data_IF_913426581109
#
_entry.id   IF_913426581109
#
_cell.length_a   1.000
_cell.length_b   1.000
_cell.length_c   1.000
_cell.angle_alpha   90.00
_cell.angle_beta   90.00
_cell.angle_gamma   90.00
#
_symmetry.space_group_name_H-M   'P 1'
#
loop_
_entity.id
_entity.type
_entity.pdbx_description
1 polymer ?
#
# COMPACT_ATOMS: atom_id res chain seq x y z
N UNK A 1 10.47 2.69 9.49
CA UNK A 1 9.31 2.22 8.03
C UNK A 1 8.99 1.06 9.66
N UNK A 2 7.79 0.75 9.21
CA UNK A 2 6.69 -0.04 10.17
C UNK A 2 6.42 -1.13 9.41
N UNK A 3 6.54 -2.10 10.09
CA UNK A 3 5.86 -3.59 9.12
C UNK A 3 5.02 -3.96 9.86
N UNK A 4 3.57 -4.33 10.08
CA UNK A 4 2.84 -4.75 10.67
C UNK A 4 2.30 -6.35 9.94
N UNK A 5 2.37 -7.09 10.79
CA UNK A 5 1.78 -8.51 10.30
C UNK A 5 2.72 -9.44 11.06
N UNK A 6 2.37 -10.86 11.17
CA UNK A 6 3.23 -12.04 11.35
C UNK A 6 3.38 -13.28 10.23
N UNK A 7 4.50 -13.70 10.49
CA UNK A 7 4.86 -14.97 9.42
C UNK A 7 6.34 -15.50 9.81
N UNK A 8 6.52 -16.58 8.80
CA UNK A 8 7.74 -17.56 9.02
C UNK A 8 8.91 -16.66 8.65
N UNK A 9 8.95 -15.45 8.29
CA UNK A 9 10.05 -14.72 7.95
C UNK A 9 10.56 -13.08 8.79
N UNK A 10 9.82 -13.28 9.71
CA UNK A 10 9.77 -12.35 11.16
C UNK A 10 11.00 -12.49 11.48
N UNK A 11 11.79 -13.19 11.92
CA UNK A 11 13.43 -13.50 12.29
C UNK A 11 13.99 -13.48 11.47
N UNK A 12 14.07 -13.65 9.85
CA UNK A 12 14.97 -13.41 8.69
C UNK A 12 15.01 -11.85 8.21
N UNK A 13 13.87 -11.06 8.37
CA UNK A 13 13.55 -10.39 8.44
C UNK A 13 14.52 -9.09 9.32
N UNK A 14 13.99 -9.43 11.18
CA UNK A 14 14.92 -8.76 11.90
C UNK A 14 16.68 -8.64 12.15
N UNK A 15 17.06 -10.05 11.73
CA UNK A 15 18.27 -10.63 11.18
C UNK A 15 19.03 -9.67 10.03
N UNK A 16 17.99 -9.40 8.53
CA UNK A 16 18.42 -8.83 7.90
C UNK A 16 18.90 -7.40 8.41
N UNK A 17 17.77 -6.61 8.75
CA UNK A 17 17.76 -5.46 8.90
C UNK A 17 19.33 -5.06 10.42
N UNK A 18 19.28 -5.93 11.13
CA UNK A 18 20.49 -5.53 12.18
C UNK A 18 21.72 -5.97 10.93
N UNK A 19 21.99 -7.27 10.02
CA UNK A 19 23.17 -6.62 9.12
C UNK A 19 23.08 -5.82 8.27
N UNK A 20 21.60 -4.93 8.06
CA UNK A 20 21.69 -4.16 6.86
C UNK A 20 22.10 -2.80 7.72
N UNK A 21 22.24 -2.42 9.42
CA UNK A 21 22.83 -1.11 9.96
C UNK A 21 21.43 -0.56 10.48
N UNK A 22 20.24 -0.93 10.32
CA UNK A 22 19.00 0.19 9.95
C UNK A 22 17.80 -0.66 11.20
N UNK A 23 18.48 -1.44 12.12
CA UNK A 23 17.09 -1.64 13.22
C UNK A 23 16.55 -0.85 13.69
N UNK A 24 17.49 0.46 13.78
CA UNK A 24 17.09 1.57 14.76
C UNK A 24 15.94 2.23 13.78
N UNK A 25 15.79 1.57 12.52
CA UNK A 25 14.50 2.57 11.78
C UNK A 25 13.67 2.07 11.20
N UNK A 26 13.81 0.78 11.45
CA UNK A 26 12.39 -0.77 11.33
C UNK A 26 11.86 -0.85 12.48
N UNK A 27 10.57 -0.56 12.61
CA UNK A 27 9.97 -1.26 13.51
C UNK A 27 9.16 -2.59 13.57
N UNK A 28 9.57 -3.78 14.27
CA UNK A 28 8.28 -4.47 14.00
C UNK A 28 7.19 -4.61 14.74
N UNK A 29 5.69 -4.61 14.29
CA UNK A 29 4.99 -4.42 15.17
C UNK A 29 3.90 -5.80 15.13
N UNK A 30 4.33 -6.73 14.61
CA UNK A 30 3.42 -7.63 14.63
C UNK A 30 2.18 -7.77 14.49
N UNK A 31 2.05 -8.77 15.09
CA UNK A 31 -0.16 -8.81 14.29
C UNK A 31 -0.62 -7.47 15.59
N UNK A 32 -1.70 -7.21 14.67
CA UNK A 32 -2.48 -5.90 15.27
C UNK A 32 -4.14 -6.09 14.70
N UNK A 33 -4.51 -5.06 15.66
CA UNK A 33 -5.93 -5.04 15.58
C UNK A 33 -6.76 -4.49 14.50
N UNK A 34 -7.87 -4.54 13.82
CA UNK A 34 -8.22 -3.57 12.25
C UNK A 34 -8.07 -1.92 13.12
N UNK A 35 -8.38 -1.85 14.06
CA UNK A 35 -8.77 -0.51 15.14
C UNK A 35 -6.81 -0.16 14.70
N UNK A 36 -6.30 -0.82 15.03
CA UNK A 36 -4.21 -0.66 15.38
C UNK A 36 -4.03 -0.50 13.95
N UNK A 37 -4.61 -1.16 13.23
CA UNK A 37 -4.00 -1.03 11.97
C UNK A 37 -4.39 0.70 11.15
N UNK A 38 -5.89 0.34 11.23
CA UNK A 38 -6.80 1.86 10.94
C UNK A 38 -5.85 2.98 11.49
N UNK A 39 -5.30 3.24 12.40
CA UNK A 39 -4.66 4.08 13.52
C UNK A 39 -2.96 4.38 12.81
N UNK A 40 -2.33 2.95 12.79
CA UNK A 40 -1.19 3.26 12.12
C UNK A 40 -1.10 4.01 10.61
N UNK A 41 -2.63 3.63 9.90
CA UNK A 41 -2.42 4.32 8.58
C UNK A 41 -2.77 5.68 8.49
N UNK A 42 -3.79 5.90 9.40
CA UNK A 42 -3.83 7.38 9.67
C UNK A 42 -2.59 8.33 10.13
N UNK A 43 -1.95 7.59 10.59
CA UNK A 43 -0.95 8.32 11.17
C UNK A 43 0.93 8.18 9.94
N UNK A 44 0.80 7.39 9.18
CA UNK A 44 1.72 7.21 7.97
C UNK A 44 1.26 7.79 6.67
N UNK A 45 2.30 8.44 6.42
CA UNK A 45 2.03 9.20 4.89
C UNK A 45 2.46 8.08 3.57
N UNK A 46 3.19 7.04 3.46
CA UNK A 46 3.20 6.26 2.41
C UNK A 46 3.25 4.60 2.93
N UNK A 47 2.15 4.15 1.65
CA UNK A 47 1.75 2.69 1.99
C UNK A 47 3.05 1.70 0.86
N UNK A 48 3.82 0.88 1.18
CA UNK A 48 4.10 -0.25 0.56
C UNK A 48 3.79 -1.34 0.56
N UNK A 49 3.11 -1.83 -0.77
CA UNK A 49 2.60 -3.49 -1.09
C UNK A 49 3.77 -4.09 -2.11
N UNK A 50 5.04 -4.56 -1.62
CA UNK A 50 5.96 -5.42 -2.67
C UNK A 50 5.43 -6.95 -3.43
N UNK A 51 4.64 -6.78 -3.19
CA UNK A 51 4.05 -8.85 -3.38
C UNK A 51 4.58 -9.00 -4.29
N UNK A 52 4.83 -10.75 -4.96
CA UNK A 52 5.68 -11.30 -5.66
C UNK A 52 4.25 -11.75 -6.83
N UNK A 53 3.19 -12.18 -5.47
CA UNK A 53 1.78 -13.12 -6.24
C UNK A 53 0.80 -12.29 -5.11
N UNK A 54 -0.48 -11.92 -5.62
CA UNK A 54 -1.32 -10.91 -4.83
C UNK A 54 -2.69 -11.04 -5.73
N UNK A 55 -3.62 -11.13 -4.84
CA UNK A 55 -5.19 -11.04 -5.65
C UNK A 55 -5.44 -9.79 -5.24
N UNK A 56 -6.65 -10.11 -5.11
CA UNK A 56 -7.32 -8.33 -4.28
C UNK A 56 -6.63 -7.98 -3.39
N UNK A 57 -6.07 -6.82 -3.05
CA UNK A 57 -5.47 -5.99 -2.07
C UNK A 57 -6.30 -5.42 -0.89
N UNK A 58 -7.47 -5.57 -0.06
CA UNK A 58 -7.98 -4.40 0.55
C UNK A 58 -7.15 -3.70 1.24
N UNK A 59 -6.15 -4.02 1.88
CA UNK A 59 -5.03 -2.91 2.71
C UNK A 59 -4.69 -2.03 1.95
N UNK A 60 -4.24 -2.28 0.12
CA UNK A 60 -3.94 -0.68 -0.56
C UNK A 60 -5.38 -0.50 -0.46
N UNK A 61 -6.33 -0.55 -0.36
CA UNK A 61 -7.60 0.16 -0.45
C UNK A 61 -8.00 0.89 0.73
N UNK A 62 -7.70 0.43 1.87
CA UNK A 62 -7.59 0.97 2.96
C UNK A 62 -6.50 1.99 3.45
N UNK A 63 -5.65 1.99 3.06
CA UNK A 63 -4.02 2.84 2.68
C UNK A 63 -4.76 3.59 1.50
N UNK A 64 -5.33 3.80 0.81
CA UNK A 64 -5.29 4.99 -0.25
C UNK A 64 -6.66 5.58 0.62
N UNK A 65 -7.81 5.27 1.24
CA UNK A 65 -8.88 5.53 1.90
C UNK A 65 -8.03 6.45 2.91
N UNK A 66 -7.34 6.22 3.67
CA UNK A 66 -6.58 7.12 4.73
C UNK A 66 -5.41 8.19 4.01
N UNK A 67 -5.95 8.50 2.77
CA UNK A 67 -4.80 9.08 2.51
C UNK A 67 -3.44 9.01 1.58
N UNK A 68 -2.96 7.17 2.76
CA UNK A 68 -1.40 7.15 2.28
C UNK A 68 -1.46 7.34 0.63
N UNK A 69 0.17 7.58 0.27
CA UNK A 69 0.74 7.51 -1.03
C UNK A 69 1.20 6.07 -1.20
N UNK A 70 0.56 5.43 -2.00
CA UNK A 70 0.42 3.94 -2.24
C UNK A 70 1.82 4.08 -3.38
N UNK A 71 2.50 2.35 -2.90
CA UNK A 71 3.56 1.92 -4.11
C UNK A 71 3.16 0.54 -3.68
N UNK A 72 2.89 0.28 -5.01
CA UNK A 72 2.91 -1.07 -5.22
C UNK A 72 3.37 -2.18 -6.09
N UNK A 73 3.83 -3.17 -6.29
CA UNK A 73 4.08 -4.05 -7.26
C UNK A 73 3.68 -4.21 -8.28
N UNK A 74 3.78 -4.76 -9.59
CA UNK A 74 2.85 -5.11 -10.65
C UNK A 74 2.26 -6.41 -10.30
N UNK A 75 2.33 -6.80 -9.47
CA UNK A 75 1.78 -8.31 -9.05
C UNK A 75 0.25 -8.07 -9.56
N UNK A 76 -0.62 -9.16 -9.69
CA UNK A 76 -2.35 -9.58 -10.06
C UNK A 76 -2.91 -9.07 -9.19
N UNK A 77 -4.00 -8.31 -9.52
CA UNK A 77 -4.94 -7.63 -8.58
C UNK A 77 -4.07 -6.22 -8.38
N UNK A 78 -3.16 -5.80 -7.77
CA UNK A 78 -2.68 -4.78 -7.12
C UNK A 78 -2.77 -3.87 -8.43
N UNK A 79 -2.30 -4.01 -9.81
CA UNK A 79 -2.34 -2.68 -10.88
C UNK A 79 -4.16 -2.71 -10.67
N UNK A 80 -5.01 -3.46 -10.45
CA UNK A 80 -6.55 -3.06 -9.96
C UNK A 80 -6.96 -2.34 -9.36
N UNK A 81 -5.80 -2.39 -8.03
CA UNK A 81 -6.48 -1.36 -6.66
C UNK A 81 -5.44 0.06 -7.09
N UNK A 82 -3.96 0.14 -7.88
CA UNK A 82 -3.53 1.28 -8.16
C UNK A 82 -3.40 2.01 -9.40
N UNK A 83 -3.68 3.01 -9.95
CA UNK A 83 -3.67 4.02 -11.01
C UNK A 83 -2.09 4.15 -11.43
N UNK A 84 -1.18 3.86 -11.99
CA UNK A 84 0.43 4.30 -12.17
C UNK A 84 0.36 5.56 -12.25
N UNK A 85 0.78 6.44 -11.30
CA UNK A 85 1.01 8.30 -11.20
C UNK A 85 -0.24 8.85 -11.08
N UNK A 86 -1.69 8.15 -11.34
CA UNK A 86 -2.59 8.53 -11.01
C UNK A 86 -3.39 8.36 -9.52
N UNK A 87 -3.33 7.39 -8.93
CA UNK A 87 -3.65 7.29 -7.50
C UNK A 87 -2.74 5.99 -6.44
N UNK A 88 -1.08 6.31 -6.95
CA UNK A 88 -0.23 6.05 -6.94
C UNK A 88 0.80 5.22 -7.56
N UNK A 89 1.82 4.32 -7.19
CA UNK A 89 2.45 3.78 -8.20
C UNK A 89 2.64 2.42 -8.03
N UNK A 90 2.43 1.72 -9.31
CA UNK A 90 2.89 0.49 -9.40
C UNK A 90 4.34 0.31 -10.19
N UNK A 91 5.16 -0.46 -9.36
CA UNK A 91 6.55 -1.21 -9.85
C UNK A 91 6.83 -2.36 -9.76
N UNK A 92 7.67 -2.64 -10.94
CA UNK A 92 8.29 -3.63 -11.63
C UNK A 92 8.37 -4.79 -10.39
N UNK A 93 7.42 -6.20 -10.15
CA UNK A 93 8.05 -7.21 -8.86
C UNK A 93 9.66 -8.15 -9.53
N UNK A 94 10.29 -8.30 -8.48
CA UNK A 94 11.35 -8.58 -8.24
C UNK A 94 12.51 -7.41 -8.80
N UNK A 95 12.15 -6.25 -9.01
CA UNK A 95 13.16 -5.56 -9.61
C UNK A 95 13.81 -4.21 -8.38
N UNK A 96 14.60 -4.58 -7.17
CA UNK A 96 14.43 -4.05 -5.89
C UNK A 96 15.22 -2.37 -5.99
N UNK A 97 15.96 -2.36 -7.38
CA UNK A 97 16.63 -1.29 -7.72
C UNK A 97 15.74 0.26 -8.28
N UNK A 98 14.41 -0.82 -8.99
CA UNK A 98 13.35 0.05 -9.22
C UNK A 98 12.33 0.80 -8.31
N UNK A 99 12.32 -0.21 -7.64
CA UNK A 99 11.88 -0.45 -6.22
C UNK A 99 12.14 1.23 -5.48
N UNK A 100 13.60 1.10 -5.26
CA UNK A 100 14.20 1.94 -4.47
C UNK A 100 13.94 3.26 -5.04
N UNK A 101 14.05 3.13 -6.39
CA UNK A 101 14.25 4.74 -7.25
C UNK A 101 13.12 5.20 -7.04
N UNK A 102 11.82 4.30 -7.53
CA UNK A 102 10.60 5.02 -7.08
C UNK A 102 10.28 5.52 -5.53
N UNK A 103 10.43 4.72 -4.65
CA UNK A 103 10.23 5.41 -3.29
C UNK A 103 11.38 6.61 -3.00
N UNK A 104 12.40 7.04 -3.52
CA UNK A 104 13.38 8.19 -3.69
C UNK A 104 12.50 9.42 -4.48
N UNK A 105 11.88 8.97 -5.47
CA UNK A 105 11.02 9.49 -6.63
C UNK A 105 9.97 10.36 -5.91
N UNK A 106 9.39 8.99 -4.82
CA UNK A 106 8.02 9.93 -4.17
C UNK A 106 8.08 10.72 -3.47
N UNK A 107 9.30 10.33 -2.52
CA UNK A 107 9.33 11.16 -1.04
C UNK A 107 9.99 12.51 -1.74
N UNK A 108 10.94 12.69 -2.81
CA UNK A 108 11.33 14.16 -2.99
C UNK A 108 10.09 15.03 -4.09
N UNK A 109 8.67 14.00 -4.16
CA UNK A 109 7.58 15.00 -4.91
C UNK A 109 7.48 16.09 -4.28
N UNK A 110 6.77 17.25 -4.56
CA UNK A 110 6.21 18.21 -4.15
C UNK A 110 4.48 17.95 -3.22
N UNK A 111 4.81 18.53 -2.43
CA UNK A 111 3.47 18.67 -1.49
C UNK A 111 2.06 18.58 -2.54
N UNK A 112 1.92 19.57 -3.41
CA UNK A 112 0.76 19.72 -4.12
C UNK A 112 0.35 18.64 -5.00
N UNK A 113 1.69 17.84 -5.72
CA UNK A 113 1.83 16.68 -6.23
C UNK A 113 1.42 15.52 -5.70
N UNK A 114 1.63 15.71 -4.55
CA UNK A 114 1.09 14.36 -2.94
C UNK A 114 0.14 14.54 -3.00
N UNK A 115 -0.81 15.47 -2.41
CA UNK A 115 -1.88 16.17 -2.26
C UNK A 115 -3.02 15.70 -3.51
N UNK A 116 -2.64 16.16 -4.60
CA UNK A 116 -3.31 15.78 -5.68
C UNK A 116 -3.59 14.23 -6.07
N UNK A 117 -2.53 13.26 -5.51
CA UNK A 117 -2.58 12.04 -6.13
C UNK A 117 -3.45 10.93 -4.69
N UNK A 118 -3.29 11.72 -3.46
CA UNK A 118 -3.32 11.13 -2.49
C UNK A 118 -5.14 11.42 -2.64
N UNK A 119 -5.65 12.63 -3.07
CA UNK A 119 -6.81 12.64 -3.18
C UNK A 119 -7.71 11.82 -4.18
N UNK A 120 -7.14 12.53 -5.56
CA UNK A 120 -7.28 11.08 -6.54
C UNK A 120 -7.65 9.47 -5.97
N UNK A 121 -6.64 9.10 -5.06
CA UNK A 121 -7.13 7.79 -4.73
C UNK A 121 -8.11 7.56 -3.68
N UNK A 122 -8.24 8.37 -2.42
CA UNK A 122 -9.36 8.43 -1.86
C UNK A 122 -10.49 8.46 -2.39
N UNK A 123 -11.04 9.56 -3.52
CA UNK A 123 -12.30 10.09 -4.20
C UNK A 123 -12.28 8.24 -5.15
N UNK A 124 -11.18 7.67 -5.66
CA UNK A 124 -11.72 6.63 -6.21
C UNK A 124 -12.21 5.38 -5.28
N UNK A 125 -11.62 5.21 -4.39
CA UNK A 125 -11.70 3.92 -3.38
C UNK A 125 -13.36 4.67 -3.38
N UNK A 126 -13.58 5.80 -2.71
CA UNK A 126 -15.00 5.95 -1.94
C UNK A 126 -15.79 5.80 -4.01
N UNK A 127 -15.68 5.84 -4.91
CA UNK A 127 -16.76 6.10 -6.09
C UNK A 127 -16.43 4.27 -6.71
N UNK A 128 -15.18 3.82 -6.79
CA UNK A 128 -15.29 2.45 -7.47
C UNK A 128 -15.03 1.13 -6.45
N UNK A 129 -15.18 1.20 -5.35
CA UNK A 129 -15.33 0.08 -4.39
C UNK A 129 -16.22 0.33 -3.23
N UNK A 130 -16.95 1.37 -3.24
CA UNK A 130 -17.90 1.67 -2.06
C UNK A 130 -18.64 -0.36 -1.74
N UNK A 131 -19.10 -0.48 -0.62
CA UNK A 131 -20.29 -0.93 -0.61
C UNK A 131 -21.27 -1.30 -1.28
N UNK A 132 -21.84 0.17 -1.69
CA UNK A 132 -23.67 0.38 -2.29
C UNK A 132 -23.06 0.15 -3.82
N UNK A 133 -21.58 0.38 -4.18
CA UNK A 133 -21.50 0.05 -5.63
C UNK A 133 -21.36 -1.35 -6.02
N UNK A 134 -20.55 -2.10 -5.24
CA UNK A 134 -20.40 -3.99 -5.17
C UNK A 134 -21.98 -4.19 -4.72
N UNK A 135 -22.62 -3.80 -4.18
CA UNK A 135 -24.27 -4.37 -4.15
C UNK A 135 -24.62 -4.15 -5.50
N UNK A 136 -24.69 -3.08 -5.73
CA UNK A 136 -25.26 -2.71 -7.35
C UNK A 136 -24.72 -3.35 -8.39
N UNK A 137 -23.44 -3.62 -8.34
CA UNK A 137 -22.59 -4.23 -9.72
C UNK A 137 -23.33 -5.99 -9.40
N UNK A 138 -22.67 -6.46 -7.86
CA UNK A 138 -23.58 -7.58 -7.80
C UNK A 138 -25.21 -8.22 -8.17
N UNK A 139 -26.08 -7.06 -8.17
CA UNK A 139 -27.42 -7.36 -8.58
C UNK A 139 -27.81 -7.62 -9.62
N UNK A 140 -26.86 -6.57 -10.55
CA UNK A 140 -26.77 -6.21 -11.95
C UNK A 140 -26.10 -7.69 -12.93
N UNK A 141 -25.42 -8.22 -12.51
CA UNK A 141 -24.69 -9.41 -12.40
C UNK A 141 -25.72 -10.93 -12.62
N UNK A 142 -26.64 -10.67 -11.37
CA UNK A 142 -27.72 -11.55 -11.39
C UNK A 142 -29.28 -11.84 -11.87
N UNK A 143 -29.26 -10.48 -12.49
CA UNK A 143 -30.72 -10.44 -12.91
C UNK A 143 -30.36 -10.39 -14.77
#
# INVERSE_FOLDING_TARGET
YTIIGEGPEYERLVFAAHQLGIADKVSFAGKKSEKEVTDAMLSHNYYLQYSIQEGFCNAVLEAQAAGMLCMVSDAEGLSENVRHQETGWVVKKRYPKTLTATIAYVINLKTNVKDSISKKATERVKTDFSLIQQKKQFRQFFN
#
